data_IF_378577700742
#
_entry.id   IF_378577700742
#
_cell.length_a   1.000
_cell.length_b   1.000
_cell.length_c   1.000
_cell.angle_alpha   90.00
_cell.angle_beta   90.00
_cell.angle_gamma   90.00
#
_symmetry.space_group_name_H-M   'P 1'
#
loop_
_entity.id
_entity.type
_entity.pdbx_description
1 polymer ?
#
# COMPACT_ATOMS: atom_id res chain seq x y z
N UNK A 1 -4.93 -11.39 -24.01
CA UNK A 1 -4.29 -11.42 -22.79
C UNK A 1 -4.81 -10.31 -21.38
N UNK A 2 -5.07 -11.19 -20.77
CA UNK A 2 -5.74 -10.79 -19.31
C UNK A 2 -4.51 -10.71 -18.17
N UNK A 3 -4.62 -9.35 -17.70
CA UNK A 3 -3.63 -9.66 -16.54
C UNK A 3 -4.60 -9.24 -15.52
N UNK A 4 -4.13 -9.75 -14.08
CA UNK A 4 -4.71 -9.93 -13.08
C UNK A 4 -3.54 -9.68 -12.12
N UNK A 5 -3.77 -8.35 -11.39
CA UNK A 5 -2.85 -7.71 -10.82
C UNK A 5 -2.89 -8.31 -8.77
N UNK A 6 -1.71 -9.02 -8.56
CA UNK A 6 -2.05 -9.46 -7.43
C UNK A 6 -1.39 -8.52 -6.12
N UNK A 7 -1.30 -8.88 -4.83
CA UNK A 7 -1.16 -8.30 -3.67
C UNK A 7 0.44 -8.03 -3.88
N UNK A 8 1.06 -6.85 -3.71
CA UNK A 8 2.52 -7.19 -3.07
C UNK A 8 3.46 -8.12 -2.35
N UNK A 9 4.27 -8.85 -2.42
CA UNK A 9 4.30 -10.03 -1.18
C UNK A 9 5.80 -10.20 -1.62
N UNK A 10 6.35 -10.60 0.06
CA UNK A 10 8.08 -10.34 0.04
C UNK A 10 8.61 -12.01 -0.10
N UNK A 11 7.00 -12.96 0.26
CA UNK A 11 7.72 -14.58 0.35
C UNK A 11 6.02 -14.79 -0.06
N UNK A 12 6.04 -16.24 -1.01
CA UNK A 12 5.12 -17.21 -1.23
C UNK A 12 4.83 -18.24 0.31
N UNK A 13 5.56 -18.00 1.22
CA UNK A 13 5.88 -19.25 1.91
C UNK A 13 5.01 -18.74 3.24
N UNK A 14 5.08 -17.58 3.23
CA UNK A 14 4.31 -17.05 5.16
C UNK A 14 3.06 -16.60 4.75
N UNK A 15 2.74 -16.12 6.08
CA UNK A 15 1.25 -16.66 6.40
C UNK A 15 0.00 -15.51 6.56
N UNK A 16 1.00 -14.14 5.69
CA UNK A 16 -0.48 -12.77 5.48
C UNK A 16 -1.51 -13.21 4.38
N UNK A 17 -2.79 -12.87 5.38
CA UNK A 17 -3.83 -12.34 4.00
C UNK A 17 -3.56 -12.47 2.53
N UNK A 18 -2.72 -11.44 2.15
CA UNK A 18 -2.17 -10.89 0.81
C UNK A 18 -1.35 -12.01 0.13
N UNK A 19 -0.63 -12.65 1.11
CA UNK A 19 0.61 -13.85 0.43
C UNK A 19 -0.55 -14.90 -0.14
N UNK A 20 -1.00 -15.55 0.89
CA UNK A 20 -2.62 -16.53 0.76
C UNK A 20 -3.32 -16.12 -0.65
N UNK A 21 -4.03 -14.89 -0.84
CA UNK A 21 -4.81 -14.38 -2.33
C UNK A 21 -3.61 -14.29 -3.30
N UNK A 22 -2.07 -14.33 -3.27
CA UNK A 22 -1.32 -14.50 -4.65
C UNK A 22 -1.06 -15.79 -5.04
N UNK A 23 -0.81 -17.00 -3.67
CA UNK A 23 -0.95 -18.21 -3.67
C UNK A 23 -1.84 -18.73 -4.53
N UNK A 24 -3.09 -18.48 -4.23
CA UNK A 24 -4.49 -19.00 -5.00
C UNK A 24 -4.37 -18.77 -5.84
N UNK A 25 -4.10 -17.29 -6.51
CA UNK A 25 -4.14 -16.75 -7.80
C UNK A 25 -3.18 -17.49 -8.56
N UNK A 26 -2.03 -17.92 -8.34
CA UNK A 26 -0.78 -18.25 -8.81
C UNK A 26 -1.05 -20.51 -9.16
N UNK A 27 -1.75 -20.77 -8.11
CA UNK A 27 -1.53 -22.13 -8.01
C UNK A 27 -3.31 -22.45 -8.39
N UNK A 28 -4.29 -22.76 -7.63
CA UNK A 28 -5.61 -22.70 -7.89
C UNK A 28 -6.47 -21.89 -9.20
N UNK A 29 -5.42 -20.78 -9.54
CA UNK A 29 -6.39 -19.92 -10.49
C UNK A 29 -5.33 -20.40 -12.03
N UNK A 30 -6.36 -19.85 -12.97
CA UNK A 30 -6.56 -20.31 -14.53
C UNK A 30 -5.04 -19.26 -15.02
N UNK A 31 -3.78 -19.10 -14.27
CA UNK A 31 -2.57 -18.06 -14.90
C UNK A 31 -1.98 -19.20 -15.95
N UNK A 32 -1.57 -18.78 -16.70
CA UNK A 32 -0.73 -19.06 -17.56
C UNK A 32 1.20 -18.91 -17.36
N UNK A 33 1.26 -18.02 -16.64
CA UNK A 33 2.15 -17.67 -16.22
C UNK A 33 2.57 -16.53 -15.73
N UNK A 34 3.49 -15.94 -14.76
CA UNK A 34 3.80 -14.99 -13.91
C UNK A 34 4.95 -13.23 -14.78
N UNK A 35 4.54 -12.64 -14.07
CA UNK A 35 5.39 -10.99 -14.36
C UNK A 35 5.95 -10.65 -12.96
N UNK A 36 7.20 -11.13 -13.27
CA UNK A 36 8.01 -11.01 -11.47
C UNK A 36 8.13 -9.45 -11.49
N UNK A 37 7.99 -8.14 -11.33
CA UNK A 37 8.46 -7.22 -10.80
C UNK A 37 9.50 -7.05 -10.03
N UNK A 38 10.59 -6.90 -10.54
CA UNK A 38 11.83 -6.84 -9.43
C UNK A 38 12.53 -5.81 -9.05
N UNK A 39 12.94 -5.46 -8.02
CA UNK A 39 13.11 -3.74 -7.58
C UNK A 39 15.19 -3.84 -8.00
N UNK A 40 15.57 -3.47 -9.18
CA UNK A 40 17.03 -3.31 -9.40
C UNK A 40 17.88 -2.53 -8.67
N UNK A 41 17.04 -2.00 -7.22
CA UNK A 41 18.14 -1.61 -6.37
C UNK A 41 18.55 -2.37 -4.54
N UNK A 42 16.79 -3.21 -4.84
CA UNK A 42 17.06 -4.73 -3.99
C UNK A 42 16.91 -5.78 -4.54
N UNK A 43 17.84 -6.20 -5.36
CA UNK A 43 17.80 -7.65 -5.95
C UNK A 43 17.63 -8.24 -5.84
N UNK A 44 18.67 -8.73 -4.12
CA UNK A 44 18.49 -10.24 -3.65
C UNK A 44 17.22 -10.06 -2.81
N UNK A 45 16.70 -9.24 -2.73
CA UNK A 45 15.38 -9.49 -1.72
C UNK A 45 14.09 -9.83 -2.64
N UNK A 46 14.00 -9.23 -4.20
CA UNK A 46 12.83 -9.14 -5.60
C UNK A 46 13.77 -11.16 -5.73
N UNK A 47 14.86 -11.47 -5.95
CA UNK A 47 15.28 -12.62 -6.37
C UNK A 47 15.06 -13.98 -5.23
N UNK A 48 14.69 -13.50 -3.55
CA UNK A 48 13.99 -14.59 -2.99
C UNK A 48 12.49 -15.02 -3.30
N UNK A 49 11.72 -14.08 -3.42
CA UNK A 49 10.25 -14.43 -3.97
C UNK A 49 10.36 -14.98 -5.67
N UNK A 50 11.31 -14.50 -6.57
CA UNK A 50 11.18 -15.16 -7.65
C UNK A 50 11.31 -16.72 -8.17
N UNK A 51 12.93 -17.28 -6.46
CA UNK A 51 12.80 -18.38 -6.71
C UNK A 51 12.00 -19.27 -6.32
N UNK A 52 11.03 -18.57 -5.31
CA UNK A 52 9.83 -19.42 -4.33
C UNK A 52 9.06 -20.17 -5.91
N UNK A 53 8.67 -19.20 -6.93
CA UNK A 53 7.60 -18.83 -8.31
C UNK A 53 8.30 -20.25 -9.46
N UNK A 54 10.12 -20.02 -9.06
CA UNK A 54 10.83 -20.67 -10.34
C UNK A 54 10.19 -22.43 -10.13
N UNK A 55 10.88 -22.60 -8.37
CA UNK A 55 10.69 -23.68 -7.91
C UNK A 55 9.52 -24.63 -8.00
N UNK A 56 8.15 -23.14 -8.15
CA UNK A 56 7.20 -23.75 -8.58
C UNK A 56 6.37 -24.34 -9.86
N UNK A 57 7.63 -24.15 -10.55
CA UNK A 57 7.58 -24.34 -11.74
C UNK A 57 6.35 -23.55 -12.85
N UNK A 58 6.13 -22.39 -12.11
CA UNK A 58 5.58 -21.35 -12.79
C UNK A 58 6.46 -20.88 -14.26
N UNK A 59 5.56 -20.65 -15.24
CA UNK A 59 6.54 -19.89 -16.46
C UNK A 59 6.74 -18.38 -15.90
N UNK A 60 7.68 -17.38 -16.07
CA UNK A 60 8.06 -16.66 -15.20
C UNK A 60 9.14 -15.40 -16.19
N UNK A 61 8.33 -14.05 -15.88
CA UNK A 61 9.66 -13.34 -16.46
C UNK A 61 9.97 -12.52 -15.83
N UNK A 62 11.17 -11.83 -15.37
CA UNK A 62 11.51 -11.04 -14.41
C UNK A 62 11.37 -9.35 -15.36
N UNK A 63 10.67 -8.56 -15.09
CA UNK A 63 10.69 -7.64 -14.87
C UNK A 63 11.10 -6.31 -14.14
N UNK A 64 12.45 -5.89 -14.61
CA UNK A 64 13.50 -5.23 -14.02
C UNK A 64 13.41 -3.92 -13.45
N UNK A 65 12.37 -3.23 -12.74
CA UNK A 65 12.01 -1.84 -12.45
C UNK A 65 13.24 -1.26 -11.79
N UNK A 66 13.36 -0.25 -11.50
CA UNK A 66 14.17 1.13 -10.97
C UNK A 66 15.83 0.63 -11.16
N UNK A 67 15.60 0.27 -12.76
CA UNK A 67 17.45 0.54 -12.99
C UNK A 67 17.97 1.72 -13.25
N UNK A 68 17.20 2.72 -13.70
CA UNK A 68 18.49 3.84 -13.50
C UNK A 68 18.36 4.77 -11.78
N UNK A 69 17.23 4.01 -10.94
CA UNK A 69 18.02 4.29 -9.57
C UNK A 69 18.88 3.14 -9.04
N UNK A 70 19.26 2.39 -9.28
CA UNK A 70 19.79 1.43 -9.31
C UNK A 70 21.26 1.74 -9.70
N UNK A 71 21.64 2.18 -10.92
CA UNK A 71 22.38 3.43 -11.65
C UNK A 71 23.23 3.95 -11.03
N UNK A 72 21.68 5.25 -10.31
CA UNK A 72 22.39 5.96 -9.33
C UNK A 72 23.03 6.20 -7.71
N UNK A 73 22.74 4.68 -7.11
CA UNK A 73 23.37 4.08 -6.28
C UNK A 73 24.27 3.13 -6.77
N UNK A 74 25.36 3.17 -7.64
CA UNK A 74 26.40 2.48 -8.00
C UNK A 74 25.98 1.18 -8.89
N UNK A 75 25.04 0.66 -8.65
CA UNK A 75 24.24 -0.84 -8.89
C UNK A 75 24.09 -1.15 -10.42
N UNK A 76 25.11 -1.71 -10.86
CA UNK A 76 24.97 -2.25 -12.23
C UNK A 76 24.74 -3.47 -12.12
N UNK A 77 23.62 -3.93 -12.95
CA UNK A 77 23.18 -5.31 -12.90
C UNK A 77 23.49 -6.12 -14.97
N UNK A 78 24.16 -7.22 -14.75
CA UNK A 78 24.16 -7.93 -15.98
C UNK A 78 22.85 -8.74 -15.92
N UNK A 79 22.31 -7.80 -16.73
CA UNK A 79 20.59 -9.01 -17.39
C UNK A 79 21.10 -10.22 -17.89
N UNK A 80 21.77 -10.16 -18.88
CA UNK A 80 22.24 -11.01 -19.78
C UNK A 80 22.79 -12.22 -18.84
N UNK A 81 23.61 -12.06 -18.04
CA UNK A 81 24.26 -13.07 -16.53
C UNK A 81 23.11 -13.42 -16.13
N UNK A 82 22.37 -12.71 -15.60
CA UNK A 82 20.82 -13.16 -14.95
C UNK A 82 19.95 -13.93 -15.20
N UNK A 83 19.72 -13.68 -16.41
CA UNK A 83 18.98 -14.83 -17.47
C UNK A 83 19.40 -15.72 -17.80
N UNK A 84 21.03 -16.18 -18.01
CA UNK A 84 21.46 -17.45 -17.59
C UNK A 84 21.43 -18.39 -16.45
N UNK A 85 21.37 -17.51 -15.44
CA UNK A 85 21.70 -17.88 -14.34
C UNK A 85 20.63 -18.39 -13.79
N UNK A 86 19.32 -18.15 -14.34
CA UNK A 86 17.42 -18.23 -13.82
C UNK A 86 17.16 -18.67 -14.80
N UNK A 87 17.68 -18.70 -15.67
CA UNK A 87 16.81 -19.72 -16.66
C UNK A 87 15.52 -19.66 -17.55
N UNK A 88 15.25 -17.94 -17.38
CA UNK A 88 13.97 -16.93 -17.90
C UNK A 88 14.43 -15.73 -18.23
N UNK A 89 13.30 -15.36 -19.09
CA UNK A 89 14.08 -13.76 -19.82
C UNK A 89 13.71 -12.50 -18.63
N UNK A 90 14.85 -11.80 -18.45
CA UNK A 90 15.07 -10.68 -17.80
C UNK A 90 15.19 -9.65 -18.60
N UNK A 91 14.08 -8.66 -18.64
CA UNK A 91 13.91 -7.73 -18.95
C UNK A 91 13.72 -6.14 -18.41
N UNK A 92 14.72 -5.30 -18.37
CA UNK A 92 14.58 -3.78 -17.85
C UNK A 92 13.48 -3.14 -18.37
N UNK A 93 12.80 -2.37 -17.25
CA UNK A 93 11.91 -1.77 -17.71
C UNK A 93 11.87 -0.19 -16.92
N UNK A 94 11.36 0.43 -17.38
CA UNK A 94 10.79 1.76 -16.44
C UNK A 94 9.35 2.38 -17.36
N UNK A 95 8.55 1.99 -16.12
CA UNK A 95 6.82 2.25 -16.73
C UNK A 95 7.02 3.94 -16.85
N UNK A 96 7.43 4.40 -16.66
CA UNK A 96 7.34 6.59 -16.59
C UNK A 96 7.81 6.84 -18.23
N UNK A 97 8.70 6.02 -18.26
CA UNK A 97 8.51 6.16 -20.75
C UNK A 97 8.75 5.55 -21.13
N UNK A 98 7.65 4.13 -20.70
CA UNK A 98 7.50 2.69 -21.24
C UNK A 98 8.48 2.43 -21.48
N UNK A 99 9.84 2.34 -21.58
CA UNK A 99 11.03 1.61 -21.65
C UNK A 99 11.18 0.04 -21.33
N UNK A 100 11.21 -0.62 -22.47
CA UNK A 100 10.93 -2.14 -22.46
C UNK A 100 9.55 -2.88 -22.19
N UNK A 101 8.77 -2.26 -21.83
CA UNK A 101 7.22 -2.51 -21.82
C UNK A 101 6.85 -3.30 -23.10
N UNK A 102 7.26 -3.21 -24.40
CA UNK A 102 6.57 -3.36 -25.75
C UNK A 102 7.64 -4.91 -25.65
N UNK A 103 9.14 -4.71 -25.20
CA UNK A 103 9.54 -6.18 -24.95
C UNK A 103 9.34 -7.37 -24.09
N UNK A 104 8.75 -6.33 -22.83
CA UNK A 104 7.96 -7.56 -22.13
C UNK A 104 6.66 -7.96 -23.06
N UNK A 105 5.69 -7.53 -23.75
CA UNK A 105 4.71 -7.99 -24.27
C UNK A 105 5.07 -9.54 -25.67
N UNK A 106 6.14 -8.88 -26.25
CA UNK A 106 6.49 -9.95 -26.92
C UNK A 106 7.12 -10.84 -26.25
N UNK A 107 7.24 -11.12 -25.42
CA UNK A 107 8.40 -12.14 -24.25
C UNK A 107 6.42 -12.58 -23.95
N UNK A 108 5.45 -12.22 -23.19
CA UNK A 108 4.73 -12.40 -22.58
C UNK A 108 3.45 -13.20 -23.64
N UNK A 109 3.25 -13.40 -25.55
CA UNK A 109 2.63 -13.64 -26.07
C UNK A 109 3.64 -15.03 -26.67
N UNK A 110 4.76 -15.34 -26.05
CA UNK A 110 5.63 -16.54 -25.90
C UNK A 110 5.81 -17.63 -24.61
N UNK A 111 5.12 -16.93 -23.44
CA UNK A 111 5.31 -17.40 -22.17
C UNK A 111 5.34 -18.68 -21.67
N UNK A 112 4.05 -19.40 -22.63
CA UNK A 112 3.69 -20.94 -22.42
C UNK A 112 5.05 -21.76 -23.45
N UNK A 113 6.45 -21.24 -23.92
CA UNK A 113 7.18 -21.28 -24.74
C UNK A 113 8.33 -21.80 -24.10
N UNK A 114 8.29 -20.99 -22.79
CA UNK A 114 9.70 -20.78 -21.70
C UNK A 114 9.98 -21.57 -21.40
N UNK A 115 8.97 -23.11 -21.25
CA UNK A 115 8.81 -23.71 -19.98
C UNK A 115 9.73 -24.65 -19.97
N UNK A 116 11.08 -24.37 -21.01
CA UNK A 116 12.43 -25.40 -21.53
C UNK A 116 13.62 -25.54 -20.28
N UNK A 117 13.83 -24.27 -19.37
CA UNK A 117 14.92 -24.68 -17.98
C UNK A 117 13.96 -24.82 -16.84
N UNK A 118 14.49 -26.18 -15.67
CA UNK A 118 13.85 -25.84 -14.73
C UNK A 118 15.16 -25.53 -14.02
N UNK A 119 14.71 -24.08 -13.22
CA UNK A 119 15.47 -24.05 -12.32
C UNK A 119 15.23 -24.61 -10.58
N UNK A 120 16.66 -24.89 -10.17
CA UNK A 120 16.17 -25.89 -8.75
C UNK A 120 17.09 -25.48 -7.99
N UNK A 121 16.63 -24.82 -6.76
CA UNK A 121 17.90 -24.59 -5.33
C UNK A 121 17.64 -26.17 -5.26
N UNK A 122 19.44 -25.75 -4.56
CA UNK A 122 19.76 -27.48 -3.86
C UNK A 122 20.18 -26.86 -2.74
N UNK A 123 19.46 -27.72 -1.59
CA UNK A 123 19.47 -27.69 -0.04
C UNK A 123 20.26 -28.80 -0.12
N UNK A 124 20.54 -29.13 1.49
CA UNK A 124 21.07 -29.94 2.31
C UNK A 124 20.59 -31.56 2.23
N UNK A 125 21.46 -32.45 1.94
CA UNK A 125 21.52 -33.84 1.47
C UNK A 125 20.24 -34.37 2.38
N UNK A 126 20.87 -34.04 3.34
CA UNK A 126 19.30 -34.70 4.07
C UNK A 126 17.95 -34.16 4.30
N UNK A 127 17.79 -32.67 3.51
CA UNK A 127 16.60 -32.33 3.43
C UNK A 127 16.00 -32.70 1.82
N UNK A 128 17.18 -32.95 1.07
CA UNK A 128 16.92 -33.16 -0.43
C UNK A 128 16.81 -34.85 -0.13
N UNK A 129 16.91 -35.74 0.33
CA UNK A 129 16.80 -36.88 0.67
C UNK A 129 15.01 -36.92 1.12
N UNK A 130 14.75 -36.18 2.27
CA UNK A 130 13.23 -35.75 3.04
C UNK A 130 12.14 -35.33 1.24
N UNK A 131 12.62 -34.22 0.42
CA UNK A 131 12.13 -34.30 -0.41
C UNK A 131 11.66 -35.10 -1.36
N UNK A 132 12.69 -35.69 -1.83
CA UNK A 132 12.65 -37.26 -3.24
C UNK A 132 11.31 -37.81 -2.09
N UNK A 133 11.63 -38.61 -0.67
CA UNK A 133 10.55 -39.85 0.10
C UNK A 133 9.41 -38.98 0.33
N UNK A 134 9.10 -37.46 0.45
CA UNK A 134 7.74 -36.97 -0.24
C UNK A 134 7.21 -36.96 -1.31
N UNK A 135 7.75 -36.90 -2.04
CA UNK A 135 7.37 -36.34 -3.66
C UNK A 135 6.92 -37.78 -4.18
N UNK A 136 7.43 -39.20 -3.70
CA UNK A 136 6.60 -40.11 -3.87
C UNK A 136 5.11 -40.41 -3.49
N UNK A 137 4.83 -39.73 -2.22
CA UNK A 137 3.23 -39.91 -2.05
C UNK A 137 2.79 -38.72 -2.51
N UNK A 138 2.64 -37.54 -3.77
CA UNK A 138 2.15 -36.70 -3.49
C UNK A 138 0.93 -37.09 -5.03
N UNK A 139 -0.22 -36.19 -5.05
CA UNK A 139 -0.82 -36.31 -6.22
C UNK A 139 -1.00 -34.97 -6.01
N UNK A 140 -1.66 -34.77 -8.05
CA UNK A 140 -1.93 -33.56 -8.79
C UNK A 140 -0.71 -32.80 -9.08
N UNK A 141 -1.38 -31.38 -9.86
CA UNK A 141 -0.48 -30.33 -9.77
C UNK A 141 -0.50 -28.84 -8.90
N UNK A 142 0.52 -28.68 -8.03
CA UNK A 142 1.37 -28.67 -8.66
C UNK A 142 2.78 -29.02 -8.48
N UNK A 143 4.45 -28.85 -9.11
CA UNK A 143 5.54 -30.05 -9.10
C UNK A 143 5.14 -30.67 -7.74
N UNK A 144 5.73 -31.64 -7.85
CA UNK A 144 6.00 -32.64 -6.41
C UNK A 144 6.74 -32.31 -5.55
N UNK A 145 7.86 -31.54 -6.35
CA UNK A 145 8.86 -31.37 -5.76
C UNK A 145 8.89 -29.99 -4.68
N UNK A 146 7.88 -29.23 -4.91
CA UNK A 146 7.46 -27.70 -5.05
C UNK A 146 6.46 -28.19 -3.56
N UNK A 147 5.09 -28.95 -3.57
CA UNK A 147 4.90 -29.62 -2.58
C UNK A 147 5.63 -30.09 -1.16
N UNK A 148 6.24 -30.97 -1.41
CA UNK A 148 7.18 -31.79 -1.15
C UNK A 148 7.84 -30.44 0.18
N UNK A 149 8.61 -29.28 -0.64
CA UNK A 149 8.89 -28.30 -0.05
C UNK A 149 8.17 -27.57 0.98
N UNK A 150 7.08 -27.28 0.57
CA UNK A 150 6.05 -26.57 1.14
C UNK A 150 5.20 -27.18 2.37
N UNK A 151 5.27 -28.78 2.77
CA UNK A 151 5.39 -29.46 3.37
C UNK A 151 6.41 -29.57 4.44
N UNK A 152 7.19 -29.46 4.04
CA UNK A 152 8.34 -29.41 5.01
C UNK A 152 8.62 -28.24 5.69
N UNK A 153 8.31 -27.07 4.86
CA UNK A 153 7.72 -25.88 5.76
C UNK A 153 6.66 -25.64 6.83
N UNK A 154 6.09 -26.62 6.64
CA UNK A 154 5.19 -27.27 8.03
C UNK A 154 3.76 -25.93 7.13
N UNK A 155 3.73 -25.85 6.26
CA UNK A 155 2.09 -25.45 5.54
C UNK A 155 1.07 -26.45 5.55
N UNK A 156 -0.08 -26.48 6.40
CA UNK A 156 -0.78 -27.08 6.60
C UNK A 156 -1.68 -27.07 5.17
N UNK A 157 -2.19 -26.34 4.25
CA UNK A 157 -2.54 -26.04 3.19
C UNK A 157 -2.28 -27.37 1.90
N UNK A 158 -1.08 -27.41 2.09
CA UNK A 158 -0.83 -28.77 1.51
C UNK A 158 -0.33 -29.78 1.83
N UNK A 159 -1.10 -29.96 2.83
CA UNK A 159 -1.18 -31.40 3.38
C UNK A 159 -2.40 -32.11 2.90
N UNK A 160 -3.11 -31.47 2.38
CA UNK A 160 -4.27 -32.03 1.28
C UNK A 160 -3.28 -33.01 -0.32
N UNK A 161 -2.38 -32.60 -0.53
CA UNK A 161 -2.09 -33.13 -1.89
C UNK A 161 -1.31 -34.72 -1.60
N UNK A 162 -0.98 -34.93 -0.32
CA UNK A 162 -0.34 -35.96 0.17
C UNK A 162 -1.12 -36.83 0.82
N UNK A 163 -0.96 -38.12 -0.28
CA UNK A 163 -1.68 -39.92 0.26
C UNK A 163 -1.73 -39.92 1.15
N UNK A 164 -0.68 -39.94 1.93
CA UNK A 164 -0.35 -40.57 3.65
C UNK A 164 0.36 -39.11 4.12
N UNK A 165 -0.14 -38.97 4.94
CA UNK A 165 -0.31 -38.01 6.25
C UNK A 165 0.96 -38.35 7.31
N UNK A 166 0.82 -40.14 7.50
CA UNK A 166 2.07 -40.01 8.26
C UNK A 166 3.67 -40.22 7.74
N UNK A 167 3.33 -39.62 6.03
CA UNK A 167 5.09 -39.57 5.39
C UNK A 167 5.87 -38.52 6.32
N UNK A 168 5.06 -37.41 6.91
CA UNK A 168 6.22 -36.21 7.18
C UNK A 168 6.52 -36.57 8.59
N UNK A 169 6.10 -37.31 9.45
CA UNK A 169 6.98 -38.16 10.53
C UNK A 169 8.14 -39.01 9.94
N UNK A 170 8.05 -39.60 8.98
CA UNK A 170 9.18 -41.01 8.60
C UNK A 170 10.18 -40.02 7.94
N UNK A 171 9.71 -38.67 7.40
CA UNK A 171 10.97 -37.63 6.53
C UNK A 171 11.47 -36.79 7.95
N UNK A 172 10.65 -36.78 8.77
CA UNK A 172 11.40 -36.08 9.75
C UNK A 172 12.44 -37.12 10.53
N UNK A 173 12.74 -38.44 10.72
CA UNK A 173 13.50 -39.22 10.67
C UNK A 173 14.70 -39.02 10.09
N UNK A 174 14.98 -38.35 8.98
CA UNK A 174 15.57 -37.98 8.36
C UNK A 174 16.51 -36.52 8.72
N UNK A 175 15.70 -35.74 9.12
CA UNK A 175 16.16 -34.43 9.55
C UNK A 175 16.39 -34.01 10.73
N UNK A 176 17.45 -35.36 11.57
CA UNK A 176 17.55 -34.80 12.96
C UNK A 176 18.56 -33.69 13.56
N UNK A 177 19.49 -33.54 11.99
CA UNK A 177 20.36 -32.44 12.37
C UNK A 177 19.58 -30.86 11.81
N UNK A 178 17.95 -31.16 11.26
CA UNK A 178 17.63 -29.75 10.56
C UNK A 178 16.32 -29.58 12.01
N UNK A 179 16.73 -29.21 12.85
CA UNK A 179 15.85 -28.85 14.19
C UNK A 179 14.74 -28.69 13.50
N UNK A 180 15.04 -27.31 12.85
CA UNK A 180 14.03 -26.21 12.09
C UNK A 180 13.88 -26.06 10.82
N UNK A 181 13.67 -27.42 9.77
CA UNK A 181 13.90 -27.35 8.30
C UNK A 181 13.25 -26.09 7.68
N UNK A 182 12.15 -25.71 8.22
CA UNK A 182 11.60 -24.53 7.59
C UNK A 182 12.40 -23.16 7.74
N UNK A 183 13.52 -22.78 8.50
CA UNK A 183 14.09 -22.02 8.54
C UNK A 183 15.45 -22.59 7.73
N UNK A 184 16.13 -23.14 8.16
CA UNK A 184 16.75 -23.83 6.91
C UNK A 184 16.69 -23.93 5.27
N UNK A 185 15.45 -24.21 5.09
CA UNK A 185 14.87 -24.07 3.43
C UNK A 185 14.98 -22.50 3.18
N UNK A 186 15.00 -21.73 4.28
CA UNK A 186 14.35 -19.82 3.84
C UNK A 186 15.81 -19.83 3.88
N UNK A 187 17.16 -20.06 4.65
CA UNK A 187 17.97 -19.77 4.45
C UNK A 187 18.94 -20.00 3.16
N UNK A 188 18.43 -21.16 2.93
CA UNK A 188 19.31 -21.92 2.04
C UNK A 188 18.60 -21.16 0.56
N UNK A 189 17.73 -20.63 0.41
CA UNK A 189 16.77 -20.38 -0.84
C UNK A 189 17.26 -18.27 -0.33
N UNK A 190 17.11 -17.59 0.52
CA UNK A 190 18.03 -16.34 0.86
C UNK A 190 19.49 -16.40 0.49
N UNK A 191 20.12 -17.45 0.80
CA UNK A 191 21.58 -17.64 0.41
C UNK A 191 21.61 -17.34 -1.02
N UNK A 192 20.69 -18.54 -1.43
CA UNK A 192 21.01 -18.62 -3.32
C UNK A 192 20.75 -17.18 -4.01
N UNK A 193 19.36 -16.54 -3.82
CA UNK A 193 19.25 -15.37 -3.98
C UNK A 193 20.68 -14.54 -4.08
N UNK A 194 20.99 -14.33 -2.69
CA UNK A 194 22.12 -13.53 -2.34
C UNK A 194 23.40 -13.73 -3.39
N UNK A 195 23.71 -14.75 -3.58
CA UNK A 195 24.82 -15.70 -3.94
C UNK A 195 24.29 -14.92 -5.79
N UNK A 196 23.86 -15.44 -6.41
CA UNK A 196 22.86 -14.90 -7.30
C UNK A 196 23.06 -13.04 -7.72
N UNK A 197 22.41 -12.63 -6.69
CA UNK A 197 22.55 -11.16 -7.04
C UNK A 197 23.79 -10.40 -6.95
N UNK A 198 24.79 -11.17 -5.82
CA UNK A 198 26.26 -10.80 -5.83
C UNK A 198 26.92 -10.93 -7.25
N UNK A 199 26.69 -12.12 -8.18
CA UNK A 199 27.01 -12.43 -9.18
C UNK A 199 26.73 -11.64 -10.24
N UNK A 200 25.43 -11.22 -10.48
CA UNK A 200 25.42 -10.44 -11.29
C UNK A 200 25.35 -9.05 -10.88
N UNK A 201 25.54 -8.48 -9.97
CA UNK A 201 25.81 -6.92 -9.26
C UNK A 201 26.91 -6.45 -9.69
N UNK A 202 27.43 -5.36 -10.20
CA UNK A 202 28.91 -4.72 -9.64
C UNK A 202 28.17 -3.23 -8.87
N UNK A 203 28.93 -3.45 -7.80
CA UNK A 203 28.91 -2.28 -6.92
C UNK A 203 30.14 -1.01 -7.07
N UNK A 204 29.68 -0.07 -7.82
CA UNK A 204 31.07 0.89 -7.99
C UNK A 204 30.39 1.86 -7.15
N UNK A 205 31.35 2.01 -6.00
CA UNK A 205 31.11 3.35 -4.71
C UNK A 205 31.10 4.99 -5.51
N UNK A 206 29.70 5.21 -5.40
CA UNK A 206 29.79 6.83 -6.05
C UNK A 206 30.76 7.48 -4.99
N UNK A 207 31.08 8.17 -5.98
CA UNK A 207 31.47 9.59 -5.05
C UNK A 207 30.64 10.63 -5.39
N UNK A 208 29.82 10.99 -4.00
CA UNK A 208 29.20 12.66 -3.87
C UNK A 208 28.41 12.83 -5.11
N UNK A 209 27.09 11.97 -5.20
CA UNK A 209 26.70 12.36 -6.25
C UNK A 209 25.06 12.87 -5.11
N UNK A 210 25.00 12.47 -3.51
CA UNK A 210 23.79 12.78 -2.99
C UNK A 210 24.05 14.25 -1.63
N UNK A 211 24.83 15.20 -2.34
CA UNK A 211 24.44 16.16 -1.66
C UNK A 211 23.27 17.36 -1.64
N UNK A 212 22.25 17.07 -2.59
CA UNK A 212 21.00 17.56 -2.21
C UNK A 212 19.95 16.76 -1.37
N UNK A 213 19.75 15.92 -1.68
CA UNK A 213 19.07 14.74 -0.70
C UNK A 213 19.46 14.66 0.57
N UNK A 214 21.03 14.53 1.08
CA UNK A 214 21.64 14.51 2.12
C UNK A 214 21.44 15.38 3.08
N UNK A 215 21.14 16.67 2.28
CA UNK A 215 20.72 18.34 3.19
C UNK A 215 19.27 18.17 3.36
N UNK A 216 18.44 17.90 2.65
CA UNK A 216 17.19 17.78 3.19
C UNK A 216 16.96 16.73 3.90
N UNK A 217 17.28 15.38 4.01
CA UNK A 217 16.90 14.67 4.65
C UNK A 217 17.48 14.72 6.42
N UNK A 218 18.70 15.44 6.29
CA UNK A 218 19.51 16.33 7.56
C UNK A 218 18.34 17.08 7.93
N UNK A 219 17.31 18.29 6.94
CA UNK A 219 16.78 19.10 7.62
C UNK A 219 15.44 18.03 8.35
N UNK A 220 14.75 17.47 7.55
CA UNK A 220 13.48 16.58 7.17
C UNK A 220 13.62 15.32 8.83
N UNK A 221 14.59 15.22 9.10
CA UNK A 221 14.75 13.95 9.96
C UNK A 221 14.86 14.34 11.43
N UNK A 222 15.79 15.73 11.69
CA UNK A 222 16.34 16.06 12.36
C UNK A 222 15.21 15.91 13.93
N UNK A 223 15.59 15.71 15.07
CA UNK A 223 15.02 15.62 16.26
C UNK A 223 14.29 16.63 16.36
N UNK A 224 15.17 17.90 16.46
CA UNK A 224 14.07 18.66 16.64
C UNK A 224 13.38 19.46 15.29
N UNK A 225 14.15 19.90 14.38
CA UNK A 225 13.38 20.43 12.85
C UNK A 225 12.73 19.73 12.15
N UNK A 226 12.73 18.35 12.15
CA UNK A 226 11.97 17.31 11.90
C UNK A 226 10.64 17.22 11.89
N UNK A 227 10.09 17.47 13.57
CA UNK A 227 8.89 17.42 13.63
C UNK A 227 8.35 19.07 13.48
N UNK A 228 8.81 19.94 13.13
CA UNK A 228 8.74 21.16 12.95
C UNK A 228 8.37 21.68 11.24
N UNK A 229 9.24 21.21 10.43
CA UNK A 229 8.96 20.86 9.17
C UNK A 229 7.69 20.45 8.98
N UNK A 230 7.90 19.07 9.44
CA UNK A 230 6.52 18.09 9.07
C UNK A 230 5.12 19.26 9.37
N UNK A 231 4.96 19.77 10.51
CA UNK A 231 3.92 20.59 11.21
C UNK A 231 3.76 21.90 10.02
N UNK A 232 4.77 22.24 9.81
CA UNK A 232 4.84 23.26 9.06
C UNK A 232 4.59 22.74 7.95
N UNK A 233 5.09 21.96 7.14
CA UNK A 233 4.32 21.31 5.82
C UNK A 233 2.56 21.15 5.98
N UNK A 234 2.20 20.48 6.80
CA UNK A 234 1.23 20.17 7.14
C UNK A 234 0.11 21.75 6.87
N UNK A 235 0.71 22.50 7.98
CA UNK A 235 -0.24 23.87 7.57
C UNK A 235 -0.60 24.46 6.34
N UNK A 236 0.32 24.30 5.80
CA UNK A 236 1.01 24.72 4.39
C UNK A 236 -0.38 23.88 3.58
N UNK A 237 0.04 22.75 3.36
CA UNK A 237 -1.00 22.19 2.88
C UNK A 237 -2.35 22.32 3.20
N UNK A 238 -2.48 22.22 4.32
CA UNK A 238 -3.94 22.30 4.80
C UNK A 238 -4.50 23.58 4.18
N UNK A 239 -3.70 24.74 4.47
CA UNK A 239 -4.09 26.56 3.63
C UNK A 239 -4.48 26.52 2.08
N UNK A 240 -3.69 25.73 1.63
CA UNK A 240 -3.64 25.39 0.24
C UNK A 240 -4.93 24.64 -0.23
N UNK A 241 -5.20 23.60 0.64
CA UNK A 241 -6.34 22.98 0.78
C UNK A 241 -7.55 23.58 1.06
N UNK A 242 -7.52 24.77 1.90
CA UNK A 242 -8.94 25.55 2.05
C UNK A 242 -8.53 26.38 1.29
N UNK A 243 -7.68 26.99 0.59
CA UNK A 243 -7.88 28.28 -0.40
C UNK A 243 -8.26 27.68 -1.40
N UNK A 244 -7.50 26.53 -2.29
CA UNK A 244 -8.30 25.95 -3.32
C UNK A 244 -9.45 25.16 -3.67
N UNK A 245 -9.94 24.98 -2.11
CA UNK A 245 -10.63 23.90 -2.51
C UNK A 245 -12.23 25.03 -2.39
N UNK A 246 -12.20 26.34 -1.66
CA UNK A 246 -12.93 26.89 -1.65
C UNK A 246 -12.84 27.70 -2.88
N UNK A 247 -12.27 28.08 -3.44
CA UNK A 247 -12.23 28.49 -4.83
C UNK A 247 -13.01 27.29 -5.87
N UNK A 248 -12.79 25.83 -6.16
CA UNK A 248 -13.15 25.31 -7.09
C UNK A 248 -14.61 25.14 -6.28
N UNK A 249 -14.87 25.08 -4.98
CA UNK A 249 -16.26 25.08 -4.63
C UNK A 249 -17.06 26.06 -4.94
N UNK A 250 -16.70 27.40 -5.30
CA UNK A 250 -17.02 28.67 -5.49
C UNK A 250 -18.29 28.56 -7.16
N UNK A 251 -16.74 28.28 -7.43
CA UNK A 251 -17.13 27.87 -9.37
C UNK A 251 -18.32 26.82 -9.15
N UNK A 252 -18.16 25.33 -8.42
CA UNK A 252 -18.78 24.40 -8.63
C UNK A 252 -20.44 24.79 -8.15
N UNK A 253 -20.55 25.38 -7.00
CA UNK A 253 -21.54 25.90 -6.41
C UNK A 253 -22.72 26.68 -7.43
N UNK A 254 -21.63 27.80 -7.91
CA UNK A 254 -22.22 28.99 -8.99
C UNK A 254 -22.79 27.63 -10.20
N UNK A 255 -22.31 26.93 -10.91
CA UNK A 255 -22.93 25.88 -11.74
C UNK A 255 -23.85 24.84 -11.23
N UNK A 256 -24.24 25.04 -9.81
CA UNK A 256 -25.07 23.54 -9.89
C UNK A 256 -26.28 24.72 -9.16
N UNK A 257 -26.17 26.04 -8.63
CA UNK A 257 -27.41 27.04 -8.48
C UNK A 257 -27.90 27.53 -9.66
N UNK A 258 -26.98 27.67 -10.26
CA UNK A 258 -27.72 27.96 -11.86
C UNK A 258 -28.54 26.70 -12.46
N UNK A 259 -28.04 25.57 -12.36
CA UNK A 259 -28.87 24.38 -12.75
C UNK A 259 -30.19 24.07 -11.96
N UNK A 260 -30.00 24.58 -10.85
CA UNK A 260 -30.97 24.26 -9.72
C UNK A 260 -32.16 25.26 -9.80
N UNK A 261 -32.16 26.22 -10.36
CA UNK A 261 -32.88 27.58 -10.35
C UNK A 261 -33.41 27.62 -11.77
N UNK A 262 -33.24 26.46 -12.55
CA UNK A 262 -33.84 26.24 -13.79
C UNK A 262 -35.18 25.02 -13.55
N UNK A 263 -34.51 24.66 -12.58
CA UNK A 263 -35.49 23.37 -11.89
C UNK A 263 -36.63 23.90 -11.05
N UNK A 264 -36.28 24.94 -10.27
CA UNK A 264 -37.11 25.38 -9.09
C UNK A 264 -39.10 26.13 -9.78
N UNK A 265 -38.61 25.74 -10.74
CA UNK A 265 -40.50 26.00 -11.52
C UNK A 265 -41.53 25.67 -10.64
N UNK A 266 -42.10 26.56 -9.77
CA UNK A 266 -43.81 26.61 -9.29
C UNK A 266 -44.63 25.78 -9.03
N UNK A 267 -44.51 24.71 -8.68
CA UNK A 267 -45.73 23.56 -8.57
C UNK A 267 -45.48 23.27 -7.13
N UNK A 268 -46.09 23.44 -5.51
CA UNK A 268 -46.02 23.21 -4.54
C UNK A 268 -46.31 21.45 -3.95
N UNK A 269 -46.16 20.74 -4.61
CA UNK A 269 -46.01 18.98 -4.69
C UNK A 269 -45.28 18.42 -3.54
N UNK A 270 -45.63 17.37 -3.32
CA UNK A 270 -44.37 17.15 -2.57
C UNK A 270 -43.22 15.95 -3.67
N UNK A 271 -44.08 15.97 -4.56
CA UNK A 271 -42.95 15.47 -5.44
C UNK A 271 -41.63 16.38 -5.75
N UNK A 272 -42.15 17.49 -6.01
CA UNK A 272 -41.26 18.65 -6.22
C UNK A 272 -40.18 18.79 -5.26
N UNK A 273 -40.87 18.95 -4.01
CA UNK A 273 -40.13 19.02 -2.85
C UNK A 273 -39.03 17.92 -2.58
N UNK A 274 -39.67 16.52 -2.89
CA UNK A 274 -38.49 15.72 -2.82
C UNK A 274 -37.60 15.50 -3.75
N UNK A 275 -38.12 16.55 -4.80
CA UNK A 275 -36.73 16.07 -6.46
C UNK A 275 -36.07 17.43 -6.01
N UNK A 276 -36.71 18.57 -5.77
CA UNK A 276 -35.42 19.78 -5.43
C UNK A 276 -34.98 19.13 -4.28
N UNK A 277 -34.95 18.97 -3.38
CA UNK A 277 -34.11 18.13 -1.69
C UNK A 277 -33.29 17.10 -1.80
N UNK A 278 -33.47 16.20 -3.15
CA UNK A 278 -32.70 15.60 -3.82
C UNK A 278 -31.39 15.82 -3.98
N UNK A 279 -32.05 16.93 -5.22
CA UNK A 279 -30.79 17.25 -6.24
C UNK A 279 -30.04 18.67 -5.01
N UNK A 280 -30.40 19.59 -4.71
CA UNK A 280 -29.63 19.96 -3.52
C UNK A 280 -29.08 19.07 -2.52
N UNK A 281 -29.27 18.17 -2.14
CA UNK A 281 -28.47 17.19 -1.56
C UNK A 281 -27.12 16.38 -2.65
N UNK A 282 -27.16 16.55 -3.92
CA UNK A 282 -26.42 15.84 -4.92
C UNK A 282 -25.63 17.47 -5.09
N UNK A 283 -26.25 18.31 -5.57
CA UNK A 283 -25.70 19.38 -5.35
C UNK A 283 -24.34 19.57 -4.24
N UNK A 284 -24.55 19.71 -2.87
CA UNK A 284 -24.00 19.75 -1.92
C UNK A 284 -22.77 18.74 -1.85
N UNK A 285 -22.86 17.39 -2.43
CA UNK A 285 -21.84 16.60 -3.00
C UNK A 285 -20.73 16.91 -3.55
N UNK A 286 -21.51 17.56 -4.98
CA UNK A 286 -20.31 17.60 -6.00
C UNK A 286 -19.74 19.25 -5.64
N UNK A 287 -20.72 19.94 -5.12
CA UNK A 287 -20.10 20.87 -5.13
C UNK A 287 -19.35 21.32 -3.62
N UNK A 288 -19.75 21.20 -2.82
CA UNK A 288 -18.80 21.19 -1.34
C UNK A 288 -18.12 19.98 -1.22
N UNK A 289 -18.02 19.17 -1.54
CA UNK A 289 -17.31 17.57 -0.55
C UNK A 289 -16.17 17.22 -1.52
N UNK A 290 -16.91 17.27 -2.98
CA UNK A 290 -15.95 16.76 -4.28
C UNK A 290 -14.51 17.22 -4.53
N UNK A 291 -14.44 18.82 -4.19
CA UNK A 291 -13.58 19.51 -4.29
C UNK A 291 -12.35 19.29 -3.30
N UNK A 292 -12.64 19.38 -2.16
CA UNK A 292 -11.89 19.03 -1.21
C UNK A 292 -11.16 17.77 -1.02
N UNK A 293 -12.39 16.59 -1.27
CA UNK A 293 -11.57 15.22 -1.41
C UNK A 293 -10.33 15.14 -2.38
N UNK A 294 -10.76 15.72 -3.80
CA UNK A 294 -10.37 15.19 -4.50
C UNK A 294 -8.80 16.10 -4.45
N UNK A 295 -8.93 17.65 -4.11
CA UNK A 295 -7.54 18.17 -3.63
C UNK A 295 -6.58 17.86 -2.65
N UNK A 296 -7.29 16.81 -1.59
CA UNK A 296 -6.67 16.19 -0.62
C UNK A 296 -5.83 15.14 -1.36
N UNK A 297 -6.39 14.09 -1.90
CA UNK A 297 -6.01 13.09 -2.65
C UNK A 297 -4.81 13.68 -3.59
N UNK A 298 -5.20 14.51 -4.21
CA UNK A 298 -4.16 15.10 -5.11
C UNK A 298 -2.41 15.45 -4.36
N UNK A 299 -2.66 16.03 -3.33
CA UNK A 299 -1.64 16.69 -2.50
C UNK A 299 -0.83 15.08 -1.80
N UNK A 300 -1.94 14.23 -1.15
CA UNK A 300 -1.66 13.05 -0.55
C UNK A 300 -0.49 11.87 -1.56
N UNK A 301 -1.02 12.32 -2.73
CA UNK A 301 -0.42 11.80 -3.94
C UNK A 301 1.04 11.89 -4.33
N UNK A 302 1.25 13.18 -4.24
CA UNK A 302 2.52 14.13 -4.02
C UNK A 302 3.33 14.00 -3.76
N UNK A 303 2.80 14.13 -2.26
CA UNK A 303 3.45 13.85 -1.05
C UNK A 303 4.41 12.11 -1.06
N UNK A 304 3.10 11.61 -1.75
CA UNK A 304 3.52 10.05 -1.40
C UNK A 304 4.65 9.96 -2.19
N UNK A 305 4.35 10.37 -3.71
CA UNK A 305 5.32 10.34 -5.03
C UNK A 305 6.27 11.05 -4.62
N UNK A 306 6.84 11.54 -3.69
CA UNK A 306 7.78 12.90 -3.67
C UNK A 306 8.80 11.91 -2.58
N UNK A 307 8.45 11.38 -1.62
CA UNK A 307 8.18 10.49 -0.65
C UNK A 307 8.66 11.21 0.24
N UNK A 308 8.00 12.74 0.70
CA UNK A 308 8.25 13.46 2.03
C UNK A 308 7.05 12.37 2.88
N UNK A 309 6.14 11.79 2.94
CA UNK A 309 5.06 10.48 3.44
C UNK A 309 5.73 9.94 4.53
N UNK A 310 6.30 9.26 4.00
CA UNK A 310 7.83 8.20 4.95
C UNK A 310 8.42 8.95 5.70
N UNK A 311 9.06 10.18 5.41
CA UNK A 311 9.89 11.49 6.48
C UNK A 311 8.93 11.55 7.89
N UNK A 312 7.89 12.16 7.19
CA UNK A 312 6.45 12.91 7.93
C UNK A 312 6.04 11.82 8.78
N UNK A 313 6.28 10.61 8.56
CA UNK A 313 5.42 8.86 9.56
C UNK A 313 6.65 8.62 10.44
N UNK A 314 8.25 9.25 10.08
CA UNK A 314 9.14 8.67 10.93
C UNK A 314 9.30 10.12 11.75
N UNK A 315 8.89 11.37 11.58
CA UNK A 315 8.91 12.34 12.90
C UNK A 315 7.31 12.08 13.24
N UNK A 316 6.93 11.79 13.17
CA UNK A 316 5.10 11.45 14.26
C UNK A 316 5.37 10.41 14.80
N UNK A 317 5.70 9.02 14.72
CA UNK A 317 6.19 7.75 15.58
C UNK A 317 6.68 8.53 16.64
N UNK A 318 7.61 9.42 17.05
CA UNK A 318 7.61 9.64 18.85
C UNK A 318 6.44 9.94 19.47
N UNK A 319 5.79 11.11 18.64
CA UNK A 319 4.27 11.24 19.48
C UNK A 319 3.16 10.37 19.06
N UNK A 320 3.24 9.63 18.40
CA UNK A 320 2.54 8.75 18.49
C UNK A 320 2.11 7.13 19.01
N UNK A 321 3.69 6.92 19.26
CA UNK A 321 4.05 6.36 20.20
C UNK A 321 3.77 6.14 21.72
N UNK A 322 3.81 7.91 22.08
CA UNK A 322 2.78 8.09 23.48
C UNK A 322 1.82 7.78 23.60
N UNK A 323 0.81 8.11 22.35
CA UNK A 323 -0.03 7.56 22.46
C UNK A 323 -0.62 6.51 22.01
N UNK A 324 0.18 5.25 21.91
CA UNK A 324 0.00 4.21 21.62
C UNK A 324 -0.29 3.83 19.94
N UNK A 325 0.08 4.52 19.51
CA UNK A 325 -0.50 4.76 17.95
C UNK A 325 0.79 4.22 17.24
N UNK A 326 0.71 3.23 16.31
CA UNK A 326 2.07 2.89 15.35
C UNK A 326 2.45 4.65 14.22
N UNK A 327 3.41 4.72 14.21
CA UNK A 327 3.86 5.62 13.18
C UNK A 327 2.82 5.67 11.82
N UNK A 328 2.78 4.59 10.99
CA UNK A 328 1.50 4.50 10.04
C UNK A 328 0.31 4.96 10.46
N UNK A 329 -0.05 5.15 11.28
CA UNK A 329 -1.34 6.23 12.40
C UNK A 329 -1.60 7.19 11.32
N UNK A 330 -0.31 8.26 10.95
CA UNK A 330 -0.40 9.38 10.81
C UNK A 330 -1.00 9.40 9.13
N UNK A 331 -0.92 8.65 8.56
CA UNK A 331 -1.58 8.64 7.30
C UNK A 331 -3.00 9.05 7.32
N UNK A 332 -3.95 8.01 8.30
CA UNK A 332 -5.18 7.75 7.95
C UNK A 332 -5.69 9.31 9.65
N UNK A 333 -4.74 9.87 10.18
CA UNK A 333 -4.90 11.50 11.04
C UNK A 333 -5.05 12.32 10.36
N UNK A 334 -3.71 12.53 9.61
CA UNK A 334 -3.69 13.64 8.21
C UNK A 334 -5.39 13.96 7.59
N UNK A 335 -5.16 12.75 7.40
CA UNK A 335 -6.62 12.40 6.12
C UNK A 335 -7.99 12.62 6.96
N UNK A 336 -8.02 12.94 8.23
CA UNK A 336 -8.96 12.89 9.14
C UNK A 336 -9.06 14.31 9.56
N UNK A 337 -8.26 15.50 9.65
CA UNK A 337 -8.60 16.93 9.61
C UNK A 337 -9.42 16.89 8.08
N UNK A 338 -8.96 16.78 6.98
CA UNK A 338 -9.73 16.96 5.81
C UNK A 338 -10.92 16.37 5.94
N UNK A 339 -11.43 15.12 6.21
CA UNK A 339 -12.58 13.85 5.83
C UNK A 339 -12.43 13.37 6.66
N UNK A 340 -13.38 12.81 7.63
CA UNK A 340 -13.09 11.28 8.49
C UNK A 340 -13.98 10.01 7.59
N UNK A 341 -14.29 10.49 6.81
CA UNK A 341 -15.36 9.20 6.29
C UNK A 341 -13.87 8.70 5.25
N UNK A 342 -12.86 9.61 4.62
CA UNK A 342 -12.17 8.56 3.70
C UNK A 342 -11.02 7.85 4.90
N UNK A 343 -11.06 9.29 6.25
CA UNK A 343 -10.05 8.72 7.03
C UNK A 343 -10.60 7.37 7.57
N UNK A 344 -11.20 7.09 8.06
CA UNK A 344 -12.12 5.83 8.50
C UNK A 344 -11.39 4.72 7.51
N UNK A 345 -11.70 4.64 6.09
CA UNK A 345 -11.48 3.35 5.02
C UNK A 345 -9.76 3.67 5.04
N UNK A 346 -9.25 5.02 5.07
CA UNK A 346 -7.51 4.68 5.05
C UNK A 346 -6.56 3.98 6.42
N UNK A 347 -7.62 4.04 7.34
CA UNK A 347 -7.07 2.79 8.89
C UNK A 347 -6.56 1.45 8.22
N UNK A 348 -7.48 1.06 7.12
CA UNK A 348 -7.05 -0.22 6.50
C UNK A 348 -5.18 -0.52 6.39
N UNK A 349 -4.86 0.45 5.95
CA UNK A 349 -3.11 0.25 5.95
C UNK A 349 -2.41 -0.29 6.99
N UNK A 350 -3.21 -0.17 8.48
CA UNK A 350 -2.59 -0.55 9.98
C UNK A 350 -3.07 -2.34 9.88
N UNK A 351 -2.14 -2.67 10.14
CA UNK A 351 -2.15 -4.18 10.15
C UNK A 351 -2.48 -4.90 10.91
N UNK A 352 -3.34 -4.52 12.57
CA UNK A 352 -3.96 -4.93 13.04
C UNK A 352 -5.32 -4.09 13.69
N UNK A 353 -6.43 -5.08 13.55
CA UNK A 353 -7.89 -4.34 13.58
C UNK A 353 -7.95 -3.61 15.02
N UNK A 354 -7.03 -4.03 16.23
CA UNK A 354 -7.11 -3.35 17.38
C UNK A 354 -6.07 -1.71 17.06
N UNK A 355 -5.25 -1.44 16.00
CA UNK A 355 -4.51 -0.21 15.83
C UNK A 355 -5.85 0.31 14.72
N UNK A 356 -6.38 -0.06 13.94
CA UNK A 356 -7.80 0.50 13.17
C UNK A 356 -8.83 1.05 14.06
N UNK A 357 -8.86 0.33 14.92
CA UNK A 357 -9.94 1.02 16.13
C UNK A 357 -9.48 1.96 16.70
N UNK A 358 -8.24 2.07 17.11
CA UNK A 358 -8.14 2.59 18.24
C UNK A 358 -7.61 4.02 17.29
N UNK A 359 -7.37 3.82 16.11
CA UNK A 359 -6.63 5.51 15.13
C UNK A 359 -8.20 5.75 14.71
N UNK A 360 -8.81 5.06 14.06
CA UNK A 360 -10.45 5.22 14.14
C UNK A 360 -11.03 5.99 15.40
N UNK A 361 -11.28 5.94 16.32
CA UNK A 361 -11.80 6.26 17.33
C UNK A 361 -11.16 7.32 17.89
N UNK A 362 -10.00 8.07 17.53
CA UNK A 362 -9.68 9.33 17.80
C UNK A 362 -10.32 10.65 16.62
N UNK A 363 -11.02 9.97 15.08
CA UNK A 363 -11.91 11.16 14.61
C UNK A 363 -13.05 11.21 14.94
N UNK A 364 -13.67 10.79 16.02
CA UNK A 364 -14.63 11.70 16.80
C UNK A 364 -14.61 13.18 17.20
N UNK A 365 -13.16 13.44 17.73
CA UNK A 365 -12.25 13.96 18.81
C UNK A 365 -11.72 15.37 17.59
N UNK A 366 -11.63 14.75 16.21
CA UNK A 366 -11.19 15.23 15.20
C UNK A 366 -12.09 16.46 14.26
N UNK A 367 -12.31 17.98 14.05
CA UNK A 367 -12.86 18.57 13.67
C UNK A 367 -12.67 18.42 11.94
N UNK A 368 -13.11 18.34 10.92
CA UNK A 368 -13.12 17.59 9.93
C UNK A 368 -13.41 19.21 9.29
N UNK A 369 -13.08 19.49 8.30
CA UNK A 369 -13.11 20.72 7.01
C UNK A 369 -14.57 21.83 7.04
N UNK A 370 -15.33 20.26 7.55
CA UNK A 370 -17.10 21.02 7.47
C UNK A 370 -17.31 21.21 8.79
N UNK A 371 -16.38 20.60 9.89
CA UNK A 371 -16.61 20.71 11.21
C UNK A 371 -16.25 22.45 11.80
N UNK A 372 -14.69 22.50 11.90
CA UNK A 372 -13.71 23.47 11.30
C UNK A 372 -14.99 24.90 10.60
N UNK A 373 -15.57 24.76 9.65
CA UNK A 373 -16.52 26.00 9.02
C UNK A 373 -17.35 25.83 9.83
N UNK A 374 -18.86 24.97 10.85
CA UNK A 374 -19.10 25.66 11.28
C UNK A 374 -19.18 26.16 12.62
N UNK A 375 -18.02 25.24 12.99
CA UNK A 375 -17.88 26.23 14.28
C UNK A 375 -17.21 27.56 14.24
N UNK A 376 -16.27 27.42 13.57
CA UNK A 376 -16.29 29.05 12.94
C UNK A 376 -17.10 30.39 12.84
N UNK A 377 -17.99 29.46 11.72
CA UNK A 377 -18.85 29.68 11.37
C UNK A 377 -20.59 30.98 12.05
N UNK A 378 -20.74 29.46 13.45
CA UNK A 378 -21.34 29.42 13.89
C UNK A 378 -21.27 30.13 15.48
N UNK A 379 -20.14 29.39 15.96
CA UNK A 379 -19.54 29.90 17.60
C UNK A 379 -18.69 31.04 17.45
N UNK A 380 -18.23 30.88 16.26
CA UNK A 380 -17.38 32.37 15.93
C UNK A 380 -17.95 33.29 15.76
N UNK A 381 -19.24 33.35 14.59
CA UNK A 381 -19.91 34.61 14.69
C UNK A 381 -20.60 35.16 15.78
N UNK A 382 -21.45 33.96 16.45
CA UNK A 382 -22.41 34.70 17.82
C UNK A 382 -21.68 34.72 19.22
N UNK A 383 -20.69 33.81 19.41
CA UNK A 383 -19.90 33.45 20.31
C UNK A 383 -18.57 34.27 20.54
N UNK A 384 -17.95 34.77 19.19
CA UNK A 384 -16.58 35.07 19.08
C UNK A 384 -15.52 34.47 19.37
N UNK A 385 -14.60 34.43 18.74
CA UNK A 385 -12.98 34.21 18.01
C UNK A 385 -12.73 33.21 19.37
N UNK A 386 -12.60 33.86 20.61
CA UNK A 386 -12.49 33.16 21.63
C UNK A 386 -13.27 32.29 22.21
N UNK A 387 -14.25 31.64 22.08
CA UNK A 387 -15.20 30.12 22.00
C UNK A 387 -15.13 29.56 21.23
N UNK A 388 -15.00 30.40 19.84
CA UNK A 388 -14.44 28.98 18.69
C UNK A 388 -13.27 28.50 19.02
N UNK A 389 -12.18 29.10 19.57
CA UNK A 389 -10.98 28.79 19.71
C UNK A 389 -11.07 27.64 20.97
N UNK A 390 -11.76 28.08 21.98
CA UNK A 390 -11.91 26.84 23.27
C UNK A 390 -12.53 26.32 23.21
N UNK A 391 -13.63 25.86 22.13
CA UNK A 391 -14.54 24.37 21.48
C UNK A 391 -13.27 23.58 20.90
N UNK A 392 -12.35 24.09 20.16
CA UNK A 392 -11.14 23.20 19.46
C UNK A 392 -10.30 23.09 20.98
N UNK A 393 -9.72 23.98 21.64
CA UNK A 393 -8.91 23.23 22.65
C UNK A 393 -9.76 22.10 24.16
N UNK A 394 -11.10 22.15 23.86
CA UNK A 394 -11.87 21.72 24.70
C UNK A 394 -11.46 19.99 23.61
N UNK A 395 -12.02 19.94 22.33
CA UNK A 395 -12.05 18.73 21.57
C UNK A 395 -10.90 18.02 21.70
N UNK A 396 -9.75 18.90 21.25
CA UNK A 396 -8.15 18.31 21.30
C UNK A 396 -7.81 17.55 22.93
N UNK A 397 -8.76 18.24 24.05
CA UNK A 397 -8.36 17.79 25.72
C UNK A 397 -8.89 16.29 25.53
N UNK A 398 -9.94 16.62 24.97
CA UNK A 398 -10.97 15.33 25.19
C UNK A 398 -10.03 14.29 24.27
N UNK A 399 -9.97 14.56 23.28
CA UNK A 399 -8.87 13.55 22.38
C UNK A 399 -7.94 13.04 22.51
N UNK A 400 -6.93 13.89 23.65
CA UNK A 400 -5.76 13.59 24.25
C UNK A 400 -6.56 12.26 25.46
N UNK A 401 -7.29 12.60 26.03
CA UNK A 401 -8.03 11.99 27.64
C UNK A 401 -8.47 10.32 26.98
N UNK A 402 -8.90 10.74 25.38
CA UNK A 402 -9.49 9.58 24.90
C UNK A 402 -8.30 8.24 24.14
N UNK A 403 -7.37 9.12 23.75
CA UNK A 403 -5.92 8.42 23.58
C UNK A 403 -5.15 7.64 24.35
N UNK A 404 -4.81 8.13 25.44
CA UNK A 404 -4.40 7.83 27.15
C UNK A 404 -5.48 6.99 27.69
N UNK A 405 -6.54 7.12 27.47
CA UNK A 405 -7.73 6.13 28.15
C UNK A 405 -7.71 4.69 27.48
N UNK A 406 -8.08 4.51 26.08
CA UNK A 406 -8.71 3.63 25.48
C UNK A 406 -6.66 3.01 25.37
N UNK A 407 -5.78 3.53 24.91
CA UNK A 407 -4.41 2.90 25.26
C UNK A 407 -4.18 1.84 26.19
N UNK A 408 -4.86 2.32 27.86
CA UNK A 408 -5.10 1.43 29.01
C UNK A 408 -5.90 0.05 28.18
N UNK A 409 -6.90 0.32 27.71
CA UNK A 409 -8.04 -0.56 27.45
C UNK A 409 -7.31 -1.90 26.27
N UNK A 410 -6.64 -0.83 25.56
CA UNK A 410 -6.63 -1.69 24.09
C UNK A 410 -4.98 -2.04 23.88
N UNK A 411 -4.17 -3.17 24.88
CA UNK A 411 -2.75 -3.34 24.59
C UNK A 411 -2.27 -3.69 23.09
N UNK A 412 -1.84 -2.43 22.48
CA UNK A 412 -1.28 -2.93 21.49
C UNK A 412 0.40 -3.82 21.37
N UNK A 413 0.68 -4.56 20.60
CA UNK A 413 2.57 -5.14 20.88
C UNK A 413 2.88 -4.01 19.86
N UNK A 414 3.82 -3.54 20.18
CA UNK A 414 4.25 -2.63 19.69
C UNK A 414 5.69 -2.91 18.74
N UNK A 415 5.47 -3.19 17.29
CA UNK A 415 6.82 -3.74 16.73
C UNK A 415 7.42 -2.43 15.78
N UNK A 416 8.65 -2.18 16.11
CA UNK A 416 9.56 -1.55 15.75
C UNK A 416 9.09 -1.04 14.37
N UNK A 417 8.89 0.28 13.85
CA UNK A 417 8.52 0.67 12.66
C UNK A 417 9.95 0.63 11.72
N UNK A 418 9.64 -0.62 10.84
CA UNK A 418 11.08 -0.68 9.30
C UNK A 418 10.31 -0.62 8.81
N UNK A 419 10.47 1.00 8.38
CA UNK A 419 10.13 1.51 7.55
C UNK A 419 11.12 2.13 6.25
N UNK A 420 11.23 1.60 5.35
CA UNK A 420 12.53 1.71 4.11
C UNK A 420 11.95 3.17 4.04
N UNK A 421 13.17 3.94 4.01
CA UNK A 421 12.83 5.40 3.21
C UNK A 421 13.06 5.49 1.99
N UNK A 422 11.88 5.35 0.91
CA UNK A 422 12.02 5.90 -0.46
C UNK A 422 12.92 6.76 -0.66
N UNK A 423 13.80 6.96 -2.15
CA UNK A 423 14.47 8.06 -2.42
C UNK A 423 13.39 9.15 -2.56
N UNK A 424 14.17 10.71 -2.56
CA UNK A 424 13.29 11.65 -3.14
C UNK A 424 13.08 11.33 -4.76
N UNK A 425 11.76 11.60 -5.12
CA UNK A 425 11.70 11.19 -6.34
C UNK A 425 10.58 12.42 -7.08
N UNK A 426 10.44 12.65 -8.46
CA UNK A 426 9.86 13.66 -9.58
C UNK A 426 8.80 12.95 -9.61
N UNK A 427 7.24 13.65 -9.13
CA UNK A 427 5.94 12.88 -9.23
C UNK A 427 5.30 12.76 -10.70
N UNK A 428 5.39 11.54 -11.34
CA UNK A 428 4.34 12.10 -12.40
C UNK A 428 2.79 12.54 -12.50
N UNK A 429 2.57 13.54 -12.27
CA UNK A 429 1.53 14.52 -12.66
C UNK A 429 0.40 13.30 -13.05
N UNK A 430 0.22 12.14 -13.78
CA UNK A 430 -0.73 11.20 -14.46
C UNK A 430 -0.85 10.14 -13.78
N UNK A 431 0.36 9.61 -12.76
CA UNK A 431 -0.21 8.74 -11.87
C UNK A 431 -0.54 9.43 -10.73
N UNK A 432 -0.02 10.84 -10.57
CA UNK A 432 -0.67 11.68 -9.33
C UNK A 432 -2.25 11.34 -9.39
N UNK A 433 -2.77 12.22 -10.62
CA UNK A 433 -4.40 12.19 -11.41
C UNK A 433 -4.95 10.61 -10.89
N UNK A 434 -4.31 9.52 -11.91
CA UNK A 434 -5.07 8.73 -12.18
C UNK A 434 -5.11 7.68 -10.38
N UNK A 435 -3.99 8.13 -9.46
CA UNK A 435 -4.02 7.35 -8.11
C UNK A 435 -5.11 7.95 -7.39
N UNK A 436 -5.41 9.92 -7.57
CA UNK A 436 -6.34 10.38 -6.63
C UNK A 436 -7.93 9.93 -7.18
N UNK A 437 -7.95 9.66 -8.66
CA UNK A 437 -9.41 9.45 -9.12
C UNK A 437 -9.68 7.98 -8.79
N UNK A 438 -8.77 6.86 -8.08
CA UNK A 438 -9.10 5.67 -8.01
C UNK A 438 -9.42 5.69 -6.55
N UNK A 439 -8.97 6.35 -5.85
CA UNK A 439 -8.96 6.97 -4.74
C UNK A 439 -10.92 7.61 -4.60
N UNK A 440 -10.85 8.81 -5.18
CA UNK A 440 -12.40 9.30 -4.87
C UNK A 440 -13.50 8.69 -5.87
N UNK A 441 -13.14 7.19 -6.34
CA UNK A 441 -14.27 6.52 -7.13
C UNK A 441 -15.13 6.30 -6.11
N UNK A 442 -14.71 5.29 -4.77
CA UNK A 442 -15.18 4.99 -3.95
C UNK A 442 -16.39 6.52 -3.09
N UNK A 443 -16.03 7.77 -3.11
CA UNK A 443 -16.64 8.97 -2.81
C UNK A 443 -17.76 9.11 -3.63
N UNK A 444 -17.75 9.15 -4.94
CA UNK A 444 -18.59 9.40 -5.89
C UNK A 444 -19.47 8.38 -5.92
N UNK A 445 -19.21 7.19 -6.43
CA UNK A 445 -20.35 6.26 -6.14
C UNK A 445 -21.36 5.70 -4.94
N UNK A 446 -20.58 6.07 -4.16
CA UNK A 446 -20.97 5.71 -2.52
C UNK A 446 -21.88 6.70 -1.79
N UNK A 447 -21.11 8.11 -1.32
CA UNK A 447 -20.95 9.00 -0.80
C UNK A 447 -21.89 10.15 -1.24
N UNK A 448 -22.39 10.14 -2.97
CA UNK A 448 -23.06 11.33 -3.35
C UNK A 448 -24.48 10.82 -3.21
N UNK A 449 -24.47 9.55 -3.96
CA UNK A 449 -26.07 8.82 -3.70
C UNK A 449 -26.50 8.93 -2.37
N UNK A 450 -25.84 9.02 -1.37
CA UNK A 450 -26.31 8.66 -0.16
C UNK A 450 -26.96 10.26 0.71
N UNK A 451 -25.88 11.29 0.18
CA UNK A 451 -25.80 12.73 0.02
C UNK A 451 -27.88 13.24 -0.13
N UNK A 452 -27.75 12.40 -2.05
CA UNK A 452 -28.87 12.63 -2.39
C UNK A 452 -30.41 11.72 -2.05
N UNK A 453 -30.07 10.55 -1.10
CA UNK A 453 -31.11 10.27 -0.58
C UNK A 453 -31.59 10.79 0.59
N UNK A 454 -30.57 11.10 1.51
CA UNK A 454 -30.26 11.94 2.60
C UNK A 454 -31.42 13.24 2.28
N UNK A 455 -30.35 13.75 0.83
CA UNK A 455 -31.84 15.00 0.61
C UNK A 455 -33.41 15.07 0.39
N UNK A 456 -33.45 13.43 -0.15
CA UNK A 456 -35.09 13.30 -0.58
C UNK A 456 -35.27 12.62 0.77
N UNK A 457 -34.99 12.27 1.38
CA UNK A 457 -35.41 12.25 2.87
C UNK A 457 -36.05 13.24 3.81
N UNK A 458 -34.88 14.47 3.51
CA UNK A 458 -35.50 15.59 4.30
C UNK A 458 -36.14 16.08 3.78
N UNK A 459 -36.61 15.93 2.52
CA UNK A 459 -37.67 16.75 1.73
C UNK A 459 -39.19 15.77 2.12
N UNK A 460 -39.16 14.33 2.24
CA UNK A 460 -40.24 14.10 3.07
C UNK A 460 -40.82 14.30 4.01
#
# INVERSE_FOLDING_TARGET
ITFVDTPGIYSISDRSEEEKVTEKSLFEGNADGAIIVADATSLERSLYMALQILEAGVPAIIALNFVEDAERKGIKIDYGKLEKLLGIPVTPINPLNKKGINKIIDIVLKIKQIVKQKFEVRYDDDIEKSINKISTQIKGKPPKRFISLRVLEEDEDFYGYLKDKKIIGKAKENLKNHPKVAEDISITRYGTASFIAKKVTQITPLEKGKKIEEKLDKIFLHKLWGPFTTVLFLLIIFGILLYLGNFMQGILMSLTENLLSSFTVTDQSIVNMILVQGLTGLAAGVSIALPYVFLFYLILGLLEDVGLLSRFIVNAERFLKKLGLPGKSFIPLILGLGCTAPACRACRVLSSRKEQFHTASLFAFMPCSSRIAIIMGIVGFYGGTKLAFSVFATLLVAGLIWAFGIKKIIHIKSEPLLLELPPYRKPLIKNVLAKSWIRMKDFVYIVIPLLALGGIAYGI
#
